data_IF_069979388641
#
_entry.id   IF_069979388641
#
_cell.length_a   1.000
_cell.length_b   1.000
_cell.length_c   1.000
_cell.angle_alpha   90.00
_cell.angle_beta   90.00
_cell.angle_gamma   90.00
#
_symmetry.space_group_name_H-M   'P 1'
#
loop_
_entity.id
_entity.type
_entity.pdbx_description
1 polymer ?
#
# COMPACT_ATOMS: atom_id res chain seq x y z
N UNK A 1 10.93 -38.74 -0.84
CA UNK A 1 11.47 -37.83 0.38
C UNK A 1 12.22 -36.77 -0.84
N UNK A 2 11.45 -36.09 -1.13
CA UNK A 2 12.20 -34.76 -2.13
C UNK A 2 11.77 -33.16 -1.72
N UNK A 3 12.66 -32.72 -0.38
CA UNK A 3 12.47 -31.74 -0.20
C UNK A 3 12.70 -30.36 -1.14
N UNK A 4 12.32 -30.03 -2.19
CA UNK A 4 12.74 -28.71 -2.79
C UNK A 4 12.63 -27.58 -2.29
N UNK A 5 13.44 -27.10 -1.21
CA UNK A 5 14.13 -25.98 -0.55
C UNK A 5 14.65 -25.22 -1.99
N UNK A 6 14.34 -24.16 -2.15
CA UNK A 6 15.13 -22.97 -3.26
C UNK A 6 14.92 -21.77 -2.58
N UNK A 7 15.74 -21.30 -2.15
CA UNK A 7 15.85 -19.98 -1.42
C UNK A 7 16.01 -18.93 -1.87
N UNK A 8 15.26 -17.61 -1.66
CA UNK A 8 15.28 -16.33 -2.17
C UNK A 8 16.64 -16.01 -2.31
N UNK A 9 16.70 -15.46 -3.58
CA UNK A 9 17.97 -14.48 -4.20
C UNK A 9 17.56 -13.20 -4.87
N UNK A 10 17.58 -12.21 -3.38
CA UNK A 10 18.43 -11.05 -3.46
C UNK A 10 18.45 -9.56 -5.01
N UNK A 11 17.62 -9.48 -5.02
CA UNK A 11 18.28 -7.77 -5.01
C UNK A 11 18.60 -6.82 -6.20
N UNK A 12 17.89 -6.24 -6.95
CA UNK A 12 18.53 -5.79 -8.21
C UNK A 12 18.47 -4.10 -7.74
N UNK A 13 20.09 -3.32 -8.16
CA UNK A 13 20.61 -2.13 -7.50
C UNK A 13 20.41 -1.17 -9.13
N UNK A 14 20.31 -0.20 -8.25
CA UNK A 14 20.67 1.57 -9.55
C UNK A 14 18.89 1.62 -9.70
N UNK A 15 18.81 3.01 -9.49
CA UNK A 15 18.17 3.67 -10.77
C UNK A 15 16.73 4.47 -9.91
N UNK A 16 16.55 5.60 -9.03
CA UNK A 16 15.39 6.06 -8.04
C UNK A 16 15.16 5.25 -7.24
N UNK A 17 14.97 6.16 -5.82
CA UNK A 17 14.66 5.23 -4.46
C UNK A 17 13.60 4.56 -4.85
N UNK A 18 12.90 3.90 -5.22
CA UNK A 18 11.52 3.11 -4.89
C UNK A 18 11.41 2.88 -3.77
N UNK A 19 10.55 3.10 -3.02
CA UNK A 19 10.15 2.60 -1.61
C UNK A 19 10.10 0.93 -1.47
N UNK A 20 11.44 0.45 -0.99
CA UNK A 20 11.45 -1.08 -0.70
C UNK A 20 9.59 -1.49 -0.58
N UNK A 21 9.52 -2.95 -0.85
CA UNK A 21 8.24 -3.73 -0.48
C UNK A 21 8.29 -3.94 0.96
N UNK A 22 7.35 -2.66 1.20
CA UNK A 22 6.97 -2.84 2.63
C UNK A 22 5.86 -4.65 3.10
N UNK A 23 6.80 -5.21 4.06
CA UNK A 23 6.30 -6.21 4.52
C UNK A 23 5.93 -6.45 6.17
N UNK A 24 4.32 -6.33 6.01
CA UNK A 24 3.99 -6.34 7.55
C UNK A 24 2.80 -7.81 7.77
N UNK A 25 2.40 -7.87 8.63
CA UNK A 25 1.53 -8.65 8.84
C UNK A 25 -0.25 -8.24 8.31
N UNK A 26 -0.65 -8.92 8.68
CA UNK A 26 -2.80 -8.16 8.28
C UNK A 26 -2.92 -7.60 9.84
N UNK A 27 -2.68 -7.79 10.97
CA UNK A 27 -2.68 -7.40 12.02
C UNK A 27 -1.96 -5.52 12.16
N UNK A 28 -0.42 -6.16 11.75
CA UNK A 28 0.15 -4.66 11.75
C UNK A 28 -0.70 -4.00 10.99
N UNK A 29 -1.61 -4.29 9.92
CA UNK A 29 -1.85 -3.31 8.80
C UNK A 29 -3.24 -3.15 9.62
N UNK A 30 -3.47 -3.60 10.34
CA UNK A 30 -5.20 -3.68 10.40
C UNK A 30 -5.38 -3.11 11.77
N UNK A 31 -3.70 -2.79 12.17
CA UNK A 31 -3.14 -1.52 13.72
C UNK A 31 -3.10 -0.05 13.24
N UNK A 32 -2.32 -0.52 11.75
CA UNK A 32 -1.98 1.18 11.30
C UNK A 32 -2.88 1.88 10.24
N UNK A 33 -4.41 1.06 9.69
CA UNK A 33 -4.77 1.62 8.80
C UNK A 33 -6.31 1.93 9.43
N UNK A 34 -7.26 2.92 9.02
CA UNK A 34 -8.58 2.94 9.75
C UNK A 34 -9.35 1.77 8.91
N UNK A 35 -9.91 1.14 9.84
CA UNK A 35 -11.27 -0.19 9.06
C UNK A 35 -11.57 0.03 7.66
N UNK A 36 -11.89 1.22 7.16
CA UNK A 36 -12.42 1.28 5.60
C UNK A 36 -11.13 1.66 5.03
N UNK A 37 -10.27 1.92 4.88
CA UNK A 37 -8.80 1.90 4.93
C UNK A 37 -8.15 0.58 4.51
N UNK A 38 -8.09 -0.26 5.26
CA UNK A 38 -7.51 -1.67 5.50
C UNK A 38 -8.74 -2.41 4.50
N UNK A 39 -9.62 -2.03 4.49
CA UNK A 39 -11.05 -2.98 3.57
C UNK A 39 -10.74 -2.78 1.82
N UNK A 40 -10.42 -0.93 2.02
CA UNK A 40 -9.97 -1.27 0.83
C UNK A 40 -8.71 -1.19 0.09
N UNK A 41 -7.66 -0.75 0.54
CA UNK A 41 -6.28 -1.49 0.11
C UNK A 41 -6.07 -3.14 -0.01
N UNK A 42 -5.99 -3.50 1.13
CA UNK A 42 -5.82 -5.23 1.45
C UNK A 42 -6.84 -6.05 1.18
N UNK A 43 -8.35 -5.93 1.30
CA UNK A 43 -9.77 -6.59 0.77
C UNK A 43 -10.25 -6.47 -0.11
N UNK A 44 -9.52 -5.35 -1.12
CA UNK A 44 -9.94 -5.13 -2.47
C UNK A 44 -11.57 -4.33 -2.70
N UNK A 45 -11.94 -4.03 -0.87
CA UNK A 45 -12.95 -3.32 -1.03
C UNK A 45 -13.13 -2.18 -2.04
N UNK A 46 -14.42 -1.48 -2.22
CA UNK A 46 -15.07 -0.19 -3.04
C UNK A 46 -15.66 0.84 -1.35
N UNK A 47 -15.14 1.79 -2.01
CA UNK A 47 -15.83 2.84 -0.73
C UNK A 47 -17.00 3.49 -1.30
N UNK A 48 -18.11 3.61 -0.55
CA UNK A 48 -19.11 3.71 -0.56
C UNK A 48 -19.33 5.17 -1.52
N UNK A 49 -20.56 5.19 -2.67
CA UNK A 49 -20.80 6.18 -3.48
C UNK A 49 -20.19 7.57 -2.90
N UNK A 50 -19.61 8.48 -3.52
CA UNK A 50 -19.76 9.72 -2.73
C UNK A 50 -19.43 10.14 -1.31
N UNK A 51 -18.73 8.94 -1.19
CA UNK A 51 -18.42 9.13 0.63
C UNK A 51 -16.69 9.41 0.62
N UNK A 52 -16.16 9.87 -0.35
CA UNK A 52 -14.41 10.09 -0.19
C UNK A 52 -14.28 11.14 0.13
N UNK A 53 -13.62 11.23 1.32
CA UNK A 53 -12.83 12.11 1.99
C UNK A 53 -11.96 13.21 1.14
N UNK A 54 -11.25 12.95 -0.34
CA UNK A 54 -10.67 13.55 -1.24
C UNK A 54 -11.70 13.55 -3.07
N UNK A 55 -12.94 13.39 -2.66
CA UNK A 55 -13.94 13.84 -3.54
C UNK A 55 -14.20 15.23 -4.20
N UNK A 56 -14.46 16.01 -3.61
CA UNK A 56 -14.24 17.32 -3.97
C UNK A 56 -13.20 18.05 -3.54
N UNK A 57 -11.91 17.69 -3.50
CA UNK A 57 -10.63 17.98 -3.24
C UNK A 57 -9.86 18.66 -4.44
N UNK A 58 -10.20 20.13 -4.23
CA UNK A 58 -9.41 20.78 -5.65
C UNK A 58 -8.09 21.64 -5.34
N UNK A 59 -7.84 21.51 -3.42
CA UNK A 59 -6.00 21.73 -3.33
C UNK A 59 -5.22 21.80 -4.17
N UNK A 60 -4.02 22.14 -4.35
CA UNK A 60 -2.45 22.18 -4.96
C UNK A 60 -1.97 21.23 -4.10
N UNK A 61 -1.59 19.71 -4.17
CA UNK A 61 -0.79 18.96 -3.76
C UNK A 61 -0.10 17.59 -3.77
N UNK A 62 0.12 16.74 -2.91
CA UNK A 62 0.44 15.54 -3.79
C UNK A 62 -0.42 14.53 -2.77
N UNK A 63 -0.93 13.66 -3.70
CA UNK A 63 -1.67 12.49 -2.97
C UNK A 63 -0.56 11.25 -3.11
N UNK A 64 -0.48 10.89 -2.14
CA UNK A 64 0.59 9.31 -1.54
C UNK A 64 -0.58 8.51 -1.19
N UNK A 65 0.19 7.30 -2.04
CA UNK A 65 -0.62 5.99 -0.76
C UNK A 65 -0.51 5.51 0.24
N UNK A 66 -2.16 5.55 0.90
CA UNK A 66 -2.00 5.11 2.73
C UNK A 66 -1.68 4.19 2.90
N UNK A 67 -1.34 3.20 2.34
CA UNK A 67 -0.58 1.91 2.54
C UNK A 67 0.97 2.39 2.74
N UNK A 68 1.72 3.07 2.05
CA UNK A 68 3.35 2.90 2.23
C UNK A 68 3.62 4.43 1.77
N UNK A 69 2.88 5.47 1.77
CA UNK A 69 3.21 6.50 1.88
C UNK A 69 3.91 7.25 0.27
N UNK A 70 4.35 6.38 -0.66
CA UNK A 70 4.11 6.88 -1.79
C UNK A 70 3.51 7.66 -2.77
N UNK A 71 4.71 8.45 -3.47
CA UNK A 71 3.59 9.81 -4.27
C UNK A 71 2.74 9.15 -5.58
N UNK A 72 1.80 9.84 -5.54
CA UNK A 72 0.87 8.63 -6.57
C UNK A 72 0.55 9.86 -7.96
N UNK A 73 -0.15 11.11 -7.24
CA UNK A 73 -0.07 11.91 -8.09
C UNK A 73 -0.41 13.35 -7.58
N UNK A 74 0.25 14.39 -8.47
CA UNK A 74 -0.03 15.60 -8.09
C UNK A 74 -0.77 16.36 -8.49
#
# INVERSE_FOLDING_TARGET
>A
MASCSTKSRLSDTTGTARPGKIQLSDEEWQAKLTRQEYIVCRKHGTETAWSGELLENKAKGIYSCTCCGTALFK
#
